data_IF_081883086283
#
_entry.id   IF_081883086283
#
_cell.length_a   1.000
_cell.length_b   1.000
_cell.length_c   1.000
_cell.angle_alpha   90.00
_cell.angle_beta   90.00
_cell.angle_gamma   90.00
#
_symmetry.space_group_name_H-M   'P 1'
#
loop_
_entity.id
_entity.type
_entity.pdbx_description
1 polymer ?
#
# COMPACT_ATOMS: atom_id res chain seq x y z
N UNK A 1 35.38 39.93 -16.14
CA UNK A 1 35.62 38.59 -17.41
C UNK A 1 35.57 37.43 -16.01
N UNK A 2 36.23 37.54 -15.75
CA UNK A 2 36.82 36.22 -14.68
C UNK A 2 35.83 35.98 -14.18
N UNK A 3 35.50 36.53 -13.16
CA UNK A 3 34.43 36.42 -12.13
C UNK A 3 32.86 36.07 -12.91
N UNK A 4 32.52 36.59 -14.03
CA UNK A 4 30.96 36.44 -15.12
C UNK A 4 31.37 35.01 -15.22
N UNK A 5 32.25 34.55 -15.48
CA UNK A 5 32.33 32.80 -16.10
C UNK A 5 32.86 32.13 -14.90
N UNK A 6 33.02 32.37 -13.77
CA UNK A 6 33.20 31.57 -12.37
C UNK A 6 31.70 31.54 -12.01
N UNK A 7 30.97 32.58 -12.12
CA UNK A 7 29.73 32.49 -11.52
C UNK A 7 28.02 31.71 -12.82
N UNK A 8 28.91 31.72 -14.11
CA UNK A 8 28.00 30.64 -15.37
C UNK A 8 28.52 29.64 -15.15
N UNK A 9 29.70 28.90 -14.48
CA UNK A 9 30.38 27.90 -14.25
C UNK A 9 29.28 27.19 -12.81
N UNK A 10 29.51 27.82 -12.02
CA UNK A 10 28.56 27.13 -10.73
C UNK A 10 27.15 27.37 -11.20
N UNK A 11 26.68 27.98 -11.59
CA UNK A 11 24.95 27.77 -11.93
C UNK A 11 24.88 26.74 -13.07
N UNK A 12 26.02 26.28 -13.61
CA UNK A 12 25.25 25.06 -14.44
C UNK A 12 25.91 24.22 -13.46
N UNK A 13 26.68 23.94 -12.99
CA UNK A 13 27.22 22.78 -11.79
C UNK A 13 25.72 22.79 -10.95
N UNK A 14 25.15 23.96 -10.69
CA UNK A 14 24.26 23.39 -9.71
C UNK A 14 22.65 23.27 -10.28
N UNK A 15 22.57 23.53 -11.52
CA UNK A 15 21.42 22.88 -12.49
C UNK A 15 21.48 21.50 -12.41
N UNK A 16 23.07 21.47 -13.14
CA UNK A 16 23.23 19.69 -13.60
C UNK A 16 22.70 18.90 -12.52
N UNK A 17 23.35 19.53 -11.08
CA UNK A 17 22.87 18.69 -10.18
C UNK A 17 21.94 17.95 -9.42
N UNK A 18 20.79 18.85 -10.01
CA UNK A 18 19.21 18.44 -9.74
C UNK A 18 18.90 17.98 -10.55
N UNK A 19 19.26 16.46 -10.72
CA UNK A 19 18.44 15.08 -11.04
C UNK A 19 17.28 14.71 -10.55
N UNK A 20 16.55 15.08 -10.62
CA UNK A 20 15.02 15.14 -10.84
C UNK A 20 14.63 13.57 -10.96
N UNK A 21 14.91 12.74 -10.08
CA UNK A 21 14.51 11.38 -9.97
C UNK A 21 12.51 11.31 -10.71
N UNK A 22 12.98 11.25 -11.76
CA UNK A 22 11.33 10.94 -12.89
C UNK A 22 10.68 9.60 -12.05
N UNK A 23 9.64 9.93 -11.52
CA UNK A 23 8.84 8.20 -11.34
C UNK A 23 8.81 7.69 -12.65
N UNK A 24 8.14 6.51 -12.32
CA UNK A 24 8.13 5.52 -13.16
C UNK A 24 5.91 6.29 -13.79
N UNK A 25 6.52 6.36 -14.93
CA UNK A 25 5.17 7.10 -15.86
C UNK A 25 3.79 6.42 -15.32
N UNK A 26 2.63 6.42 -15.46
CA UNK A 26 1.52 5.81 -15.05
C UNK A 26 0.88 4.62 -15.64
N UNK A 27 1.42 4.99 -16.95
CA UNK A 27 1.15 4.21 -18.21
C UNK A 27 1.93 2.87 -17.99
N UNK A 28 3.28 3.07 -17.11
CA UNK A 28 4.51 2.17 -17.45
C UNK A 28 4.50 1.37 -16.01
N UNK A 29 3.82 1.35 -15.08
CA UNK A 29 3.23 1.14 -13.85
C UNK A 29 3.15 -0.52 -14.11
N UNK A 30 4.04 -1.65 -13.67
CA UNK A 30 3.32 -2.59 -13.84
C UNK A 30 3.08 -3.19 -12.58
N UNK A 31 2.25 -4.16 -12.39
CA UNK A 31 2.35 -5.32 -11.33
C UNK A 31 3.61 -6.14 -11.33
N UNK A 32 3.65 -6.60 -9.94
CA UNK A 32 5.13 -7.83 -9.63
C UNK A 32 4.60 -8.70 -10.41
N UNK A 33 3.60 -9.14 -10.43
CA UNK A 33 3.07 -10.14 -11.04
C UNK A 33 3.67 -10.44 -12.49
N UNK A 34 3.74 -9.50 -13.01
CA UNK A 34 3.95 -9.37 -14.63
C UNK A 34 5.71 -9.68 -14.64
N UNK A 35 6.60 -9.91 -13.72
CA UNK A 35 7.66 -10.03 -13.54
C UNK A 35 7.87 -11.90 -13.18
N UNK A 36 7.07 -12.71 -12.44
CA UNK A 36 7.09 -13.49 -11.92
C UNK A 36 7.24 -14.58 -13.08
N UNK A 37 8.14 -16.22 -12.74
CA UNK A 37 7.87 -17.16 -13.57
C UNK A 37 6.41 -17.53 -13.96
N UNK A 38 5.90 -17.79 -15.16
CA UNK A 38 5.07 -18.56 -14.96
C UNK A 38 3.61 -19.72 -14.39
N UNK A 39 4.89 -20.40 -13.53
CA UNK A 39 4.87 -21.18 -12.16
C UNK A 39 4.13 -20.33 -11.16
N UNK A 40 4.95 -19.20 -10.86
CA UNK A 40 4.36 -18.46 -9.90
C UNK A 40 3.11 -17.54 -9.80
N UNK A 41 3.08 -17.70 -10.95
CA UNK A 41 1.91 -16.63 -11.80
C UNK A 41 0.83 -17.73 -11.98
N UNK A 42 0.88 -18.69 -11.77
CA UNK A 42 -0.10 -19.76 -12.25
C UNK A 42 -0.92 -19.73 -10.54
N UNK A 43 0.29 -19.79 -9.44
CA UNK A 43 -0.23 -20.04 -8.09
C UNK A 43 -0.96 -18.79 -7.34
N UNK A 44 -0.62 -17.98 -8.05
CA UNK A 44 -1.67 -16.47 -7.65
C UNK A 44 -2.96 -15.88 -8.52
N UNK A 45 -2.76 -16.84 -9.58
CA UNK A 45 -4.19 -16.83 -10.11
C UNK A 45 -5.50 -18.04 -9.90
N UNK A 46 -5.42 -19.01 -9.63
CA UNK A 46 -6.07 -19.86 -8.60
C UNK A 46 -5.84 -19.35 -6.91
N UNK A 47 -7.32 -19.02 -6.05
CA UNK A 47 -7.60 -19.33 -5.02
C UNK A 47 -7.31 -20.08 -4.13
N UNK A 48 -7.35 -21.75 -4.60
CA UNK A 48 -7.14 -22.59 -3.93
C UNK A 48 -5.35 -23.28 -3.75
N UNK A 49 -4.77 -22.83 -5.38
CA UNK A 49 -3.25 -23.24 -5.42
C UNK A 49 -2.81 -21.75 -4.50
N UNK A 50 -3.03 -20.70 -4.15
CA UNK A 50 -2.12 -19.46 -3.50
C UNK A 50 -2.22 -19.75 -2.13
N UNK A 51 -1.00 -20.01 -1.60
CA UNK A 51 -1.06 -20.26 -0.17
C UNK A 51 -1.45 -19.28 0.73
N UNK A 52 -1.61 -17.89 0.74
CA UNK A 52 -1.82 -17.10 1.00
C UNK A 52 -3.35 -16.88 1.55
N UNK A 53 -4.17 -17.63 0.63
CA UNK A 53 -5.48 -17.73 1.19
C UNK A 53 -5.96 -18.42 1.81
N UNK A 54 -5.03 -19.54 2.41
CA UNK A 54 -5.41 -20.08 3.98
C UNK A 54 -5.37 -19.11 5.23
N UNK A 55 -4.49 -17.83 5.46
CA UNK A 55 -4.76 -17.06 5.99
C UNK A 55 -5.91 -16.07 5.77
N UNK A 56 -6.34 -15.43 4.52
CA UNK A 56 -7.70 -14.91 4.58
C UNK A 56 -8.90 -15.65 4.81
N UNK A 57 -8.96 -16.72 4.60
CA UNK A 57 -9.82 -18.06 5.78
C UNK A 57 -9.78 -17.58 6.78
N UNK A 58 -8.69 -18.20 7.83
CA UNK A 58 -8.71 -17.93 9.03
C UNK A 58 -9.37 -16.06 9.21
N UNK A 59 -8.65 -15.30 8.54
CA UNK A 59 -9.22 -14.05 8.87
C UNK A 59 -10.95 -13.65 8.71
N UNK A 60 -11.58 -14.06 7.78
CA UNK A 60 -12.85 -14.54 7.93
C UNK A 60 -13.29 -14.85 9.01
N UNK A 61 -12.73 -15.91 10.00
CA UNK A 61 -13.40 -16.73 11.25
C UNK A 61 -13.29 -15.71 11.91
N UNK A 62 -11.80 -14.72 12.18
CA UNK A 62 -11.70 -13.54 13.23
C UNK A 62 -12.49 -13.31 13.16
N UNK A 63 -12.97 -12.04 11.98
CA UNK A 63 -13.98 -11.21 11.37
C UNK A 63 -15.70 -11.35 12.12
N UNK A 64 -15.71 -12.91 12.59
CA UNK A 64 -16.74 -13.43 13.12
C UNK A 64 -16.48 -13.87 14.12
N UNK A 65 -15.53 -13.49 15.06
CA UNK A 65 -15.40 -14.03 16.52
C UNK A 65 -15.28 -12.84 17.72
N UNK A 66 -15.98 -13.00 18.43
CA UNK A 66 -16.04 -12.05 19.43
C UNK A 66 -14.87 -12.23 20.52
N UNK A 67 -14.08 -11.14 20.66
CA UNK A 67 -12.96 -10.70 21.72
C UNK A 67 -12.97 -9.16 22.05
N UNK A 68 -11.78 -9.22 22.75
CA UNK A 68 -11.87 -7.94 23.19
C UNK A 68 -12.47 -7.65 24.36
N UNK A 69 -12.64 -6.66 25.36
CA UNK A 69 -13.09 -6.27 26.62
C UNK A 69 -14.20 -6.47 26.31
N UNK A 70 -14.56 -6.09 25.32
CA UNK A 70 -16.31 -5.75 24.73
C UNK A 70 -17.07 -6.90 24.56
N UNK A 71 -16.26 -7.77 23.72
CA UNK A 71 -16.78 -8.90 23.64
C UNK A 71 -17.82 -8.88 22.32
N UNK A 72 -17.16 -8.41 21.55
CA UNK A 72 -17.73 -8.33 20.32
C UNK A 72 -16.59 -8.73 19.12
N UNK A 73 -17.60 -8.76 18.03
CA UNK A 73 -16.89 -9.45 16.63
C UNK A 73 -16.62 -8.14 15.95
N UNK A 74 -15.95 -8.30 14.86
CA UNK A 74 -15.55 -7.27 13.78
C UNK A 74 -17.18 -6.97 12.95
N UNK A 75 -17.66 -8.38 12.64
CA UNK A 75 -19.00 -7.94 12.40
C UNK A 75 -20.31 -7.40 12.63
N UNK A 76 -19.76 -7.49 14.05
CA UNK A 76 -20.66 -7.06 14.89
C UNK A 76 -21.06 -5.46 14.65
N UNK A 77 -20.00 -4.75 14.47
CA UNK A 77 -20.07 -3.05 14.04
C UNK A 77 -19.85 -3.11 12.37
N UNK A 78 -19.17 -4.03 11.82
CA UNK A 78 -19.27 -4.42 10.72
C UNK A 78 -19.88 -4.71 9.29
N UNK A 79 -20.34 -5.34 9.70
CA UNK A 79 -21.46 -6.48 8.81
C UNK A 79 -20.58 -7.26 8.09
N UNK A 80 -21.24 -7.87 6.89
CA UNK A 80 -20.15 -8.67 5.69
C UNK A 80 -19.03 -7.96 5.78
N UNK A 81 -18.04 -8.41 5.88
CA UNK A 81 -16.72 -7.93 4.90
C UNK A 81 -16.52 -7.47 3.24
N UNK A 82 -17.28 -8.71 2.62
CA UNK A 82 -17.72 -8.80 1.29
C UNK A 82 -18.14 -7.99 1.06
N UNK A 83 -18.82 -7.07 1.32
CA UNK A 83 -20.31 -6.09 1.10
C UNK A 83 -18.89 -4.55 1.68
N UNK A 84 -18.95 -4.36 2.67
CA UNK A 84 -18.77 -3.21 3.92
C UNK A 84 -16.93 -2.90 3.32
N UNK A 85 -16.50 -4.32 3.34
CA UNK A 85 -15.10 -4.03 3.36
C UNK A 85 -14.14 -3.50 2.10
N UNK A 86 -15.07 -3.62 0.90
CA UNK A 86 -14.62 -3.74 -0.44
C UNK A 86 -14.20 -2.14 -0.51
N UNK A 87 -12.71 -2.42 -0.89
CA UNK A 87 -12.32 -1.33 -1.37
C UNK A 87 -11.73 -0.39 -0.47
N UNK A 88 -11.57 -0.91 0.94
CA UNK A 88 -10.80 -0.13 2.14
C UNK A 88 -9.32 0.04 1.83
N UNK A 89 -9.05 -1.09 1.66
CA UNK A 89 -7.28 -1.41 1.54
C UNK A 89 -6.75 -0.34 0.91
N UNK A 90 -7.56 -0.13 -0.24
CA UNK A 90 -6.47 0.96 -1.66
C UNK A 90 -7.00 2.03 -0.93
N UNK A 91 -7.64 2.53 -0.08
CA UNK A 91 -7.64 4.08 0.64
C UNK A 91 -6.65 4.02 1.72
N UNK A 92 -5.70 2.92 1.91
CA UNK A 92 -4.65 3.25 2.80
C UNK A 92 -3.29 3.48 1.87
N UNK A 93 -2.74 3.94 3.01
CA UNK A 93 -2.43 4.70 3.96
C UNK A 93 -2.93 5.83 3.92
N UNK A 94 -3.54 6.61 5.40
CA UNK A 94 -4.85 7.85 5.13
C UNK A 94 -4.51 8.48 6.14
N UNK A 95 -4.52 9.82 5.90
CA UNK A 95 -4.35 10.73 7.13
C UNK A 95 -5.20 10.81 7.89
N UNK A 96 -4.91 10.81 9.61
CA UNK A 96 -5.70 10.45 10.70
C UNK A 96 -5.74 11.67 11.53
N UNK A 97 -6.47 12.61 11.12
CA UNK A 97 -6.95 14.06 11.99
C UNK A 97 -6.49 14.15 13.10
N UNK A 98 -7.57 12.63 13.99
CA UNK A 98 -7.67 12.46 15.38
C UNK A 98 -5.89 12.47 15.93
N UNK A 99 -5.04 11.85 15.84
CA UNK A 99 -3.74 11.92 15.61
C UNK A 99 -2.70 12.31 14.90
N UNK A 100 -3.01 13.22 14.44
CA UNK A 100 -2.06 14.25 13.21
C UNK A 100 -1.30 13.50 12.46
N UNK A 101 -1.47 12.26 11.96
CA UNK A 101 -0.30 11.41 11.37
C UNK A 101 -1.00 10.50 10.50
N UNK A 102 -0.45 9.85 9.17
CA UNK A 102 -0.75 8.93 8.70
C UNK A 102 -0.70 7.50 9.21
N UNK A 103 -2.04 6.60 9.32
CA UNK A 103 -2.01 5.71 9.64
C UNK A 103 -1.84 4.58 8.56
N UNK A 104 -1.43 3.50 8.68
CA UNK A 104 -1.85 2.23 7.58
C UNK A 104 -3.30 1.61 8.04
N UNK A 105 -3.72 0.59 7.05
CA UNK A 105 -4.38 -0.72 7.09
C UNK A 105 -4.62 -1.04 8.82
N UNK A 106 -3.32 -2.17 9.38
CA UNK A 106 -2.86 -2.31 10.03
C UNK A 106 -3.35 -1.60 11.32
N UNK A 107 -2.48 -0.50 11.32
CA UNK A 107 -2.78 0.49 12.70
C UNK A 107 -3.88 0.65 12.39
N UNK A 108 -5.36 1.16 11.63
CA UNK A 108 -6.34 1.77 12.03
C UNK A 108 -7.14 0.06 12.26
N UNK A 109 -6.78 -0.76 12.41
CA UNK A 109 -7.30 -2.73 13.07
C UNK A 109 -6.99 -2.28 14.20
N UNK A 110 -6.03 -2.01 14.83
CA UNK A 110 -5.76 -1.62 16.31
C UNK A 110 -6.18 -0.21 17.17
N UNK A 111 -6.66 0.13 16.65
CA UNK A 111 -6.79 2.14 17.39
C UNK A 111 -7.98 1.96 17.82
#
# INVERSE_FOLDING_TARGET
MRALWGLVGIVAAVVCSIAIAAGIEVGEKRSGFDFMTPETQALQADDVSNPGMLWVLQGEQLWQQAQGRADVACSGCHDDARQTMRGVAARYPAFDAATGRPVDLAGRINS
#
